data_IF_258198319778
#
_entry.id   IF_258198319778
#
_cell.length_a   1.000
_cell.length_b   1.000
_cell.length_c   1.000
_cell.angle_alpha   90.00
_cell.angle_beta   90.00
_cell.angle_gamma   90.00
#
_symmetry.space_group_name_H-M   'P 1'
#
loop_
_entity.id
_entity.type
_entity.pdbx_description
1 polymer ?
#
# COMPACT_ATOMS: atom_id res chain seq x y z
N UNK A 1 16.26 0.09 -52.45
CA UNK A 1 15.74 0.69 -51.60
C UNK A 1 16.42 1.34 -50.32
N UNK A 2 16.46 2.71 -50.54
CA UNK A 2 17.94 3.44 -50.23
C UNK A 2 17.46 4.01 -48.58
N UNK A 3 18.11 3.64 -47.48
CA UNK A 3 18.22 4.24 -45.94
C UNK A 3 18.40 5.57 -46.14
N UNK A 4 18.01 6.70 -45.88
CA UNK A 4 18.48 8.32 -45.72
C UNK A 4 18.87 7.98 -44.38
N UNK A 5 19.85 7.90 -44.13
CA UNK A 5 20.55 8.24 -42.78
C UNK A 5 20.32 9.91 -42.29
N UNK A 6 19.55 9.90 -41.06
CA UNK A 6 19.95 12.12 -41.28
C UNK A 6 20.57 12.11 -40.41
N UNK A 7 21.29 13.56 -40.45
CA UNK A 7 22.53 13.64 -39.73
C UNK A 7 22.32 14.15 -38.36
N UNK A 8 23.02 13.37 -37.18
CA UNK A 8 23.02 13.99 -36.09
C UNK A 8 22.87 15.62 -35.54
N UNK A 9 22.07 15.86 -35.44
CA UNK A 9 22.23 17.21 -34.82
C UNK A 9 22.89 17.52 -33.56
N UNK A 10 24.01 18.37 -33.42
CA UNK A 10 25.74 17.90 -32.72
C UNK A 10 24.64 19.18 -31.78
N UNK A 11 24.88 18.38 -30.85
CA UNK A 11 24.42 18.96 -29.64
C UNK A 11 26.03 20.32 -29.05
N UNK A 12 25.49 21.70 -29.04
CA UNK A 12 26.07 22.62 -29.02
C UNK A 12 26.82 22.36 -26.93
N UNK A 13 28.10 22.28 -27.10
CA UNK A 13 28.68 22.05 -25.88
C UNK A 13 28.10 22.86 -24.38
N UNK A 14 27.66 22.08 -23.97
CA UNK A 14 27.16 22.13 -22.42
C UNK A 14 28.62 23.22 -21.75
N UNK A 15 29.07 24.01 -21.58
CA UNK A 15 30.01 25.10 -21.16
C UNK A 15 29.62 26.32 -20.82
N UNK A 16 28.25 26.23 -20.63
CA UNK A 16 27.79 27.78 -19.61
C UNK A 16 26.85 27.91 -19.04
N UNK A 17 26.37 26.64 -18.43
CA UNK A 17 25.71 26.64 -17.09
C UNK A 17 26.52 27.44 -15.77
N UNK A 18 25.70 28.23 -15.02
CA UNK A 18 25.89 28.78 -14.12
C UNK A 18 25.56 27.36 -12.65
N UNK A 19 26.70 27.67 -11.61
CA UNK A 19 26.78 26.41 -11.20
C UNK A 19 24.53 26.88 -10.02
N UNK A 20 24.11 25.62 -9.73
CA UNK A 20 23.19 25.76 -9.29
C UNK A 20 23.65 26.59 -7.61
N UNK A 21 22.78 27.41 -7.14
CA UNK A 21 23.12 27.99 -5.77
C UNK A 21 22.92 26.71 -5.03
N UNK A 22 24.05 26.87 -4.04
CA UNK A 22 23.81 25.89 -2.94
C UNK A 22 22.54 25.30 -2.19
N UNK A 23 21.97 23.97 -2.46
CA UNK A 23 20.72 23.74 -1.93
C UNK A 23 20.69 24.16 -0.38
N UNK A 24 19.60 24.44 0.16
CA UNK A 24 19.60 24.11 1.21
C UNK A 24 19.79 23.02 2.07
N UNK A 25 20.91 22.26 2.33
CA UNK A 25 21.14 21.30 3.41
C UNK A 25 20.35 21.60 4.59
N UNK A 26 19.74 20.90 4.86
CA UNK A 26 19.59 20.42 6.78
C UNK A 26 18.68 21.33 7.31
N UNK A 27 17.20 20.96 6.79
CA UNK A 27 16.23 21.11 7.98
C UNK A 27 14.77 20.83 7.80
N UNK A 28 15.35 19.20 7.40
CA UNK A 28 13.90 18.47 7.38
C UNK A 28 14.16 17.01 8.09
N UNK A 29 15.45 17.01 8.82
CA UNK A 29 15.73 15.97 9.85
C UNK A 29 14.86 15.79 11.38
N UNK A 30 13.96 14.81 11.81
CA UNK A 30 13.75 14.86 13.22
C UNK A 30 12.25 15.52 13.27
N UNK A 31 11.10 14.98 11.91
CA UNK A 31 9.90 14.93 12.68
C UNK A 31 9.65 13.52 13.34
N UNK A 32 10.18 13.22 14.85
CA UNK A 32 10.38 12.13 15.61
C UNK A 32 8.81 12.26 15.75
N UNK A 33 8.28 10.94 15.51
CA UNK A 33 7.13 10.43 15.55
C UNK A 33 6.68 10.45 17.36
N UNK A 34 6.21 11.59 17.69
CA UNK A 34 5.80 11.31 18.92
C UNK A 34 4.85 10.16 19.01
N UNK A 35 4.25 10.05 20.41
CA UNK A 35 4.24 8.41 20.32
C UNK A 35 2.23 8.85 20.19
N UNK A 36 1.90 7.96 19.37
CA UNK A 36 0.50 8.06 19.03
C UNK A 36 -0.08 6.96 20.22
N UNK A 37 -1.25 8.27 20.42
CA UNK A 37 -2.34 7.69 21.77
C UNK A 37 -2.73 5.80 20.75
N UNK A 38 -2.58 5.27 22.20
CA UNK A 38 -4.00 4.62 21.48
C UNK A 38 -5.37 4.44 21.19
N UNK A 39 -5.57 4.25 19.92
CA UNK A 39 -7.24 4.17 19.81
C UNK A 39 -8.51 3.75 20.51
N UNK A 40 -9.26 4.01 21.21
CA UNK A 40 -9.87 3.31 21.62
C UNK A 40 -10.98 2.38 20.57
N UNK A 41 -10.20 1.32 20.69
CA UNK A 41 -11.14 0.49 19.65
C UNK A 41 -12.56 -0.62 19.86
N UNK A 42 -13.52 -0.41 19.60
CA UNK A 42 -14.80 -1.63 20.58
C UNK A 42 -14.64 -2.78 19.08
N UNK A 43 -14.47 -3.89 20.06
CA UNK A 43 -14.61 -5.25 19.21
C UNK A 43 -15.95 -5.33 18.93
N UNK A 44 -16.20 -5.62 17.97
CA UNK A 44 -17.65 -5.69 16.95
C UNK A 44 -17.79 -7.19 16.75
N UNK A 45 -18.69 -8.09 17.24
CA UNK A 45 -18.74 -9.29 16.73
C UNK A 45 -19.33 -9.43 15.43
N UNK A 46 -19.26 -10.17 14.35
CA UNK A 46 -19.83 -10.17 13.14
C UNK A 46 -20.70 -11.21 12.97
N UNK A 47 -22.18 -11.02 12.87
CA UNK A 47 -22.77 -12.06 12.67
C UNK A 47 -22.89 -13.20 11.26
N UNK A 48 -21.80 -12.47 10.56
CA UNK A 48 -21.81 -13.14 9.38
C UNK A 48 -20.17 -13.35 8.95
N UNK A 49 -19.57 -13.97 9.38
CA UNK A 49 -18.15 -14.20 9.84
C UNK A 49 -17.72 -15.10 8.12
N UNK A 50 -18.42 -15.35 7.48
CA UNK A 50 -18.03 -15.89 6.05
C UNK A 50 -18.65 -15.48 5.00
N UNK A 51 -19.27 -14.02 5.14
CA UNK A 51 -18.92 -12.82 4.40
C UNK A 51 -18.08 -11.96 4.27
N UNK A 52 -16.50 -12.18 5.06
CA UNK A 52 -15.71 -11.97 5.48
C UNK A 52 -14.48 -12.53 4.95
N UNK A 53 -15.16 -13.43 4.70
CA UNK A 53 -13.18 -14.40 4.58
C UNK A 53 -13.81 -15.18 3.09
N UNK A 54 -12.26 -15.50 2.69
CA UNK A 54 -12.23 -16.17 1.38
C UNK A 54 -10.88 -16.98 2.04
N UNK A 55 -11.09 -18.18 0.80
CA UNK A 55 -9.64 -19.04 0.99
C UNK A 55 -9.64 -19.94 -0.33
N UNK A 56 -8.80 -20.16 -0.71
CA UNK A 56 -7.46 -20.42 -1.53
C UNK A 56 -7.08 -21.81 -1.19
N UNK A 57 -6.58 -23.16 -2.46
CA UNK A 57 -5.89 -24.08 -2.10
C UNK A 57 -4.81 -23.34 -3.09
N UNK A 58 -3.30 -23.69 -2.55
CA UNK A 58 -2.06 -23.55 -3.34
C UNK A 58 -2.23 -24.24 -4.24
N UNK A 59 -1.68 -24.16 -5.50
CA UNK A 59 -1.35 -25.07 -6.67
C UNK A 59 0.20 -25.53 -6.22
N UNK A 60 1.21 -24.62 -5.48
CA UNK A 60 2.37 -25.61 -5.29
C UNK A 60 2.29 -24.72 -3.41
N UNK A 61 1.70 -26.31 -2.99
CA UNK A 61 2.24 -26.51 -1.31
C UNK A 61 3.80 -26.00 -1.01
N UNK A 62 3.85 -25.46 0.25
CA UNK A 62 5.14 -25.00 0.91
C UNK A 62 4.99 -25.42 1.88
N UNK A 63 6.57 -25.56 2.44
CA UNK A 63 6.17 -25.64 4.11
C UNK A 63 7.25 -24.16 4.64
N UNK A 64 6.44 -23.94 5.72
CA UNK A 64 6.59 -22.21 6.53
C UNK A 64 6.83 -22.79 7.85
N UNK A 65 7.54 -22.65 8.65
CA UNK A 65 8.01 -23.03 10.62
C UNK A 65 8.06 -24.49 10.98
N UNK A 66 8.37 -25.17 9.97
CA UNK A 66 7.81 -26.62 10.36
C UNK A 66 6.26 -26.92 9.50
N UNK A 67 6.01 -26.34 9.11
CA UNK A 67 4.29 -26.54 8.96
C UNK A 67 4.40 -26.50 7.54
N UNK A 68 3.10 -27.72 6.94
CA UNK A 68 2.85 -27.43 5.69
C UNK A 68 1.59 -26.57 5.10
N UNK A 69 2.15 -26.11 4.72
CA UNK A 69 0.45 -24.71 3.97
C UNK A 69 0.07 -25.03 2.58
N UNK A 70 -0.95 -25.78 2.53
CA UNK A 70 -1.66 -25.64 1.77
C UNK A 70 -3.01 -24.92 1.10
N UNK A 71 -3.20 -24.17 1.95
CA UNK A 71 -4.26 -23.03 1.63
C UNK A 71 -3.69 -21.91 2.53
N UNK A 72 -4.38 -21.19 1.88
CA UNK A 72 -4.34 -19.58 2.34
C UNK A 72 -6.05 -18.99 2.65
N UNK A 73 -5.82 -18.47 4.07
CA UNK A 73 -7.11 -18.15 4.11
C UNK A 73 -7.29 -16.26 3.78
N UNK A 74 -7.97 -15.58 3.18
CA UNK A 74 -8.21 -14.29 3.02
C UNK A 74 -8.73 -13.34 4.18
N UNK A 75 -8.85 -12.55 4.90
CA UNK A 75 -10.17 -12.25 5.67
C UNK A 75 -9.65 -10.74 5.70
N UNK A 76 -11.41 -10.12 5.40
CA UNK A 76 -11.94 -9.26 5.22
C UNK A 76 -11.02 -8.08 6.57
N UNK A 77 -10.60 -6.85 6.40
CA UNK A 77 -9.41 -5.83 7.56
C UNK A 77 -9.88 -4.66 7.51
N UNK A 78 -9.99 -4.13 8.28
CA UNK A 78 -10.51 -2.56 8.98
C UNK A 78 -9.44 -1.73 8.44
N UNK A 79 -9.32 -0.53 8.06
CA UNK A 79 -8.98 0.40 7.49
C UNK A 79 -7.89 0.79 8.75
N UNK A 80 -8.23 0.83 9.97
CA UNK A 80 -7.38 0.69 11.16
C UNK A 80 -6.31 -0.11 11.42
N UNK A 81 -7.09 -1.31 11.07
CA UNK A 81 -5.58 -2.66 11.18
C UNK A 81 -4.52 -2.41 10.28
N UNK A 82 -4.76 -1.92 8.93
CA UNK A 82 -4.10 -2.01 7.69
C UNK A 82 -3.40 -0.65 8.33
N UNK A 83 -3.95 0.65 8.68
CA UNK A 83 -2.92 1.54 9.52
C UNK A 83 -1.99 1.49 10.51
N UNK A 84 -2.43 0.35 11.59
CA UNK A 84 -1.34 -0.15 12.75
C UNK A 84 0.02 -0.99 11.78
N UNK A 85 -0.55 -1.78 10.92
CA UNK A 85 0.45 -2.43 10.14
C UNK A 85 1.20 -1.64 9.83
N UNK A 86 0.88 -0.42 8.59
CA UNK A 86 1.60 0.29 7.73
C UNK A 86 2.64 0.91 8.36
N UNK A 87 3.17 1.37 9.43
CA UNK A 87 4.41 2.11 10.04
C UNK A 87 5.75 1.00 10.11
N UNK A 88 5.60 -0.44 9.95
CA UNK A 88 6.69 -1.18 9.54
C UNK A 88 6.99 -1.37 8.00
N UNK A 89 5.88 -1.35 7.40
CA UNK A 89 5.96 -1.46 5.96
C UNK A 89 6.74 -0.20 5.17
N UNK A 90 7.54 0.25 4.37
CA UNK A 90 7.61 1.25 3.54
C UNK A 90 5.94 0.86 2.43
N UNK A 91 5.26 2.58 2.70
CA UNK A 91 4.52 2.66 1.73
C UNK A 91 3.85 2.04 0.49
N UNK A 92 4.74 1.60 0.07
CA UNK A 92 4.30 1.04 -1.65
C UNK A 92 4.18 -0.17 -1.67
N UNK A 93 4.39 -1.01 -0.54
CA UNK A 93 3.97 -2.34 -0.80
C UNK A 93 2.82 -3.65 -0.19
N UNK A 94 1.91 -3.95 -1.12
CA UNK A 94 0.93 -4.01 -1.04
C UNK A 94 0.59 -5.47 -0.24
N UNK A 95 2.06 -6.23 -0.42
CA UNK A 95 2.38 -7.61 0.34
C UNK A 95 2.10 -7.63 1.57
N UNK A 96 2.36 -6.13 2.26
CA UNK A 96 1.74 -6.09 3.74
C UNK A 96 0.85 -5.76 4.37
N UNK A 97 -0.54 -5.33 3.09
CA UNK A 97 -1.71 -5.09 3.74
C UNK A 97 -2.34 -6.76 3.69
N UNK A 98 -1.63 -7.37 2.77
CA UNK A 98 -2.01 -9.07 2.50
C UNK A 98 -1.15 -10.00 3.49
N UNK A 99 -0.34 -9.48 4.36
CA UNK A 99 0.40 -9.77 5.27
C UNK A 99 -0.64 -9.67 6.79
N UNK A 100 -1.61 -9.05 7.02
CA UNK A 100 -2.64 -8.34 7.95
C UNK A 100 -3.92 -9.38 7.52
N UNK A 101 -4.09 -9.44 5.97
CA UNK A 101 -5.51 -10.71 5.81
C UNK A 101 -5.38 -11.59 5.55
N UNK A 102 -3.75 -11.96 5.71
CA UNK A 102 -3.43 -13.88 5.56
C UNK A 102 -3.20 -13.92 6.73
N UNK A 103 -2.60 -13.43 7.55
CA UNK A 103 -1.95 -13.52 9.12
C UNK A 103 -0.13 -14.20 8.48
N UNK A 104 0.02 -14.40 7.25
CA UNK A 104 1.36 -15.23 6.71
C UNK A 104 2.52 -13.69 6.90
N UNK A 105 3.78 -13.60 7.23
CA UNK A 105 4.62 -12.66 6.72
C UNK A 105 4.59 -11.81 5.50
N UNK A 106 4.93 -11.06 5.07
CA UNK A 106 5.37 -10.15 3.57
C UNK A 106 6.14 -11.07 3.20
N UNK A 107 7.20 -11.27 3.24
CA UNK A 107 8.08 -12.16 2.98
C UNK A 107 7.67 -13.70 2.52
N UNK A 108 6.83 -14.31 3.47
CA UNK A 108 6.85 -15.60 2.58
C UNK A 108 5.43 -14.81 1.30
N UNK A 109 4.52 -14.24 1.49
CA UNK A 109 3.69 -13.95 0.40
C UNK A 109 4.19 -13.78 -1.09
N UNK A 110 5.64 -12.81 -0.72
CA UNK A 110 6.66 -12.93 -2.04
C UNK A 110 7.13 -14.06 -2.53
N UNK A 111 7.22 -14.37 -2.07
CA UNK A 111 7.88 -15.73 -2.02
C UNK A 111 6.94 -17.30 -3.07
N UNK A 112 5.37 -16.65 -2.99
CA UNK A 112 4.87 -17.26 -3.28
C UNK A 112 5.00 -17.52 -5.23
N UNK A 113 4.90 -18.81 -5.54
CA UNK A 113 4.91 -19.04 -6.83
C UNK A 113 3.96 -17.83 -7.95
N UNK A 114 4.20 -17.68 -9.08
CA UNK A 114 3.48 -16.30 -10.09
C UNK A 114 1.91 -16.90 -9.87
N UNK A 115 1.37 -18.15 -9.95
CA UNK A 115 0.09 -18.47 -10.18
C UNK A 115 -0.36 -18.28 -8.89
N UNK A 116 0.33 -19.05 -7.97
CA UNK A 116 -0.57 -18.67 -6.35
C UNK A 116 -0.96 -17.35 -5.80
N UNK A 117 0.30 -16.17 -6.47
CA UNK A 117 0.58 -14.79 -5.98
C UNK A 117 -0.52 -14.09 -6.99
N UNK A 118 -1.09 -14.68 -8.28
CA UNK A 118 -1.73 -14.19 -9.02
C UNK A 118 -3.26 -13.79 -8.23
N UNK A 119 -3.40 -15.79 -8.10
CA UNK A 119 -5.15 -15.82 -7.38
C UNK A 119 -5.02 -14.92 -5.90
N UNK A 120 -3.86 -15.20 -5.36
CA UNK A 120 -4.18 -14.32 -3.45
C UNK A 120 -4.40 -12.84 -4.12
N UNK A 121 -4.48 -12.40 -5.05
CA UNK A 121 -4.63 -11.02 -5.41
C UNK A 121 -6.04 -10.99 -5.82
N UNK A 122 -6.33 -11.88 -6.98
CA UNK A 122 -7.59 -11.87 -7.10
C UNK A 122 -8.70 -12.29 -6.30
N UNK A 123 -8.36 -12.81 -5.33
CA UNK A 123 -9.07 -13.19 -4.21
C UNK A 123 -9.06 -12.03 -2.79
N UNK A 124 -8.38 -11.20 -2.60
CA UNK A 124 -7.94 -10.09 -1.99
C UNK A 124 -8.49 -8.88 -2.36
N UNK A 125 -7.97 -8.61 -3.47
CA UNK A 125 -8.85 -7.48 -4.20
C UNK A 125 -10.10 -6.91 -4.40
N UNK A 126 -11.29 -7.72 -4.25
CA UNK A 126 -12.47 -7.41 -3.54
C UNK A 126 -12.68 -6.84 -2.48
N UNK A 127 -11.98 -7.72 -1.59
CA UNK A 127 -12.00 -7.75 -0.50
C UNK A 127 -11.74 -6.40 0.14
N UNK A 128 -10.69 -6.11 -0.59
CA UNK A 128 -10.14 -4.58 -0.02
C UNK A 128 -10.76 -3.61 -0.55
N UNK A 129 -11.46 -3.53 -1.69
CA UNK A 129 -12.34 -2.74 -2.80
C UNK A 129 -13.31 -2.37 -2.34
N UNK A 130 -14.33 -3.33 -1.13
CA UNK A 130 -15.94 -3.03 -0.77
C UNK A 130 -15.53 -2.27 0.53
N UNK A 131 -14.53 -1.55 0.84
CA UNK A 131 -14.88 -0.70 1.73
C UNK A 131 -14.81 0.84 0.45
N UNK A 132 -14.33 0.76 -0.18
CA UNK A 132 -14.16 2.09 -1.39
C UNK A 132 -15.66 2.38 -2.31
N UNK A 133 -16.52 1.49 -2.27
CA UNK A 133 -18.23 1.90 -2.78
C UNK A 133 -18.72 3.12 -2.16
N UNK A 134 -17.92 3.87 -1.57
CA UNK A 134 -18.37 5.12 -1.24
C UNK A 134 -17.48 5.93 -1.41
N UNK A 135 -15.94 5.72 -2.01
CA UNK A 135 -14.59 6.87 -2.18
C UNK A 135 -13.86 6.54 -3.60
N UNK A 136 -14.15 7.36 -4.67
CA UNK A 136 -13.94 7.05 -5.69
C UNK A 136 -12.34 7.14 -5.84
N UNK A 137 -11.80 6.77 -7.24
CA UNK A 137 -10.69 6.65 -7.27
C UNK A 137 -9.61 7.91 -7.33
N UNK A 138 -10.41 9.37 -7.33
CA UNK A 138 -10.07 10.50 -7.03
C UNK A 138 -9.79 10.25 -5.21
N UNK A 139 -10.80 9.77 -4.41
CA UNK A 139 -11.02 10.08 -3.12
C UNK A 139 -9.50 9.51 -2.03
N UNK A 140 -8.77 8.38 -2.84
CA UNK A 140 -8.26 7.46 -2.52
C UNK A 140 -6.58 8.19 -3.13
N UNK A 141 -7.16 9.18 -4.22
CA UNK A 141 -5.38 10.15 -4.11
C UNK A 141 -5.62 10.88 -3.72
N UNK A 142 -6.65 11.67 -2.99
CA UNK A 142 -6.78 12.59 -2.03
C UNK A 142 -6.09 11.99 -0.64
N UNK A 143 -6.76 11.54 -0.24
CA UNK A 143 -6.83 10.31 0.80
C UNK A 143 -5.17 9.98 1.02
N UNK A 144 -4.29 9.63 0.15
CA UNK A 144 -3.01 9.58 0.18
C UNK A 144 -2.20 10.55 0.12
N UNK A 145 -2.73 11.74 0.09
CA UNK A 145 -2.43 13.01 0.11
C UNK A 145 -2.34 13.41 1.28
N UNK A 146 -3.42 13.52 2.34
CA UNK A 146 -3.88 13.55 3.68
C UNK A 146 -3.10 12.55 4.55
N UNK A 147 -2.58 11.88 4.27
CA UNK A 147 -2.20 10.73 4.84
C UNK A 147 -0.67 11.20 5.05
N UNK A 148 0.03 11.91 3.68
CA UNK A 148 1.32 11.42 3.75
C UNK A 148 1.46 13.39 4.14
N UNK A 149 0.53 14.49 4.06
CA UNK A 149 0.92 15.63 4.22
C UNK A 149 -0.03 15.77 5.83
N UNK A 150 1.35 15.50 6.62
CA UNK A 150 0.84 15.45 8.29
C UNK A 150 -0.53 16.35 8.74
N UNK A 151 -1.79 15.88 9.14
CA UNK A 151 -2.69 16.51 9.87
C UNK A 151 -2.70 17.86 10.30
N UNK A 152 -3.03 19.01 8.99
CA UNK A 152 -3.10 20.47 9.56
C UNK A 152 -4.52 20.95 9.03
N UNK A 153 -5.33 20.38 8.24
CA UNK A 153 -6.79 21.19 8.52
C UNK A 153 -7.50 20.08 9.03
N UNK A 154 -7.87 20.18 10.19
CA UNK A 154 -9.46 20.24 11.00
C UNK A 154 -9.81 21.51 10.51
N UNK A 155 -10.57 21.62 9.58
CA UNK A 155 -11.93 22.64 9.22
C UNK A 155 -12.32 22.16 7.95
N UNK A 156 -13.59 21.47 8.36
CA UNK A 156 -14.80 21.49 7.41
C UNK A 156 -15.96 21.76 8.13
N UNK A 157 -16.61 23.17 7.70
CA UNK A 157 -17.61 23.32 9.05
C UNK A 157 -18.95 22.40 8.84
N UNK A 158 -19.30 22.30 9.80
CA UNK A 158 -20.53 22.28 10.73
C UNK A 158 -21.92 22.49 9.20
N UNK A 159 -21.97 21.74 8.52
CA UNK A 159 -23.48 22.26 7.36
C UNK A 159 -24.37 21.92 8.67
N UNK A 160 -24.70 23.50 8.86
CA UNK A 160 -25.87 23.66 9.72
C UNK A 160 -27.04 23.37 9.15
N UNK A 161 -28.00 22.84 9.63
CA UNK A 161 -29.16 22.15 9.71
C UNK A 161 -30.35 21.94 8.62
#
# INVERSE_FOLDING_TARGET
>A
MSATSRPIEEYPHAKDLPAPPPAPEQAAEAAASAPRKPLEVAALEFLDADAVRASMQLAHPFRWDGREVRSIEVRRVSALAIAEALPEFQAQDDFAIYAVMTGLPAPVLRGLLREDREALMAIAGPLLRQETDGASRADLAEWRRYVLIGCRSCASPMRAC
#
